data_IF_735089846137
#
_entry.id   IF_735089846137
#
_cell.length_a   1.000
_cell.length_b   1.000
_cell.length_c   1.000
_cell.angle_alpha   90.00
_cell.angle_beta   90.00
_cell.angle_gamma   90.00
#
_symmetry.space_group_name_H-M   'P 1'
#
loop_
_entity.id
_entity.type
_entity.pdbx_description
1 polymer ?
#
# COMPACT_ATOMS: atom_id res chain seq x y z
N UNK A 1 29.55 17.62 -14.34
CA UNK A 1 28.59 16.87 -13.87
C UNK A 1 28.85 15.41 -14.81
N UNK A 2 28.87 15.66 -16.06
CA UNK A 2 29.56 14.49 -17.47
C UNK A 2 30.67 14.11 -17.03
N UNK A 3 31.64 14.80 -16.64
CA UNK A 3 32.41 13.95 -16.42
C UNK A 3 32.79 12.71 -15.48
N UNK A 4 32.16 12.93 -14.16
CA UNK A 4 31.97 11.93 -13.15
C UNK A 4 31.43 10.44 -13.61
N UNK A 5 30.26 11.02 -14.61
CA UNK A 5 29.50 9.17 -15.37
C UNK A 5 30.65 8.48 -15.76
N UNK A 6 31.83 9.10 -16.38
CA UNK A 6 32.90 8.57 -16.65
C UNK A 6 33.63 7.59 -16.06
N UNK A 7 33.88 8.22 -14.96
CA UNK A 7 34.99 7.46 -13.89
C UNK A 7 34.90 6.28 -12.64
N UNK A 8 33.69 5.97 -12.70
CA UNK A 8 32.99 4.36 -12.02
C UNK A 8 31.94 4.06 -12.11
N UNK A 9 31.65 3.34 -13.12
CA UNK A 9 30.23 2.30 -13.18
C UNK A 9 30.29 0.82 -12.71
N UNK A 10 29.85 0.30 -12.17
CA UNK A 10 29.99 -1.62 -12.23
C UNK A 10 28.27 -1.67 -11.94
N UNK A 11 28.28 -2.16 -13.07
CA UNK A 11 26.59 -2.30 -13.46
C UNK A 11 26.35 -4.09 -13.02
N UNK A 12 25.22 -4.12 -12.19
CA UNK A 12 24.88 -5.80 -12.31
C UNK A 12 23.29 -6.00 -12.85
N UNK A 13 23.15 -7.23 -13.02
CA UNK A 13 21.96 -7.43 -13.99
C UNK A 13 20.88 -8.49 -13.61
N UNK A 14 19.86 -7.95 -13.28
CA UNK A 14 18.38 -8.54 -12.18
C UNK A 14 17.12 -8.60 -13.37
N UNK A 15 16.87 -9.79 -13.59
CA UNK A 15 15.72 -10.19 -14.52
C UNK A 15 14.40 -11.47 -14.13
N UNK A 16 13.31 -11.37 -14.52
CA UNK A 16 12.15 -12.25 -14.81
C UNK A 16 11.38 -11.95 -15.93
N UNK A 17 10.61 -13.28 -16.65
CA UNK A 17 9.65 -13.47 -17.55
C UNK A 17 8.62 -13.44 -17.42
N UNK A 18 7.09 -12.67 -18.07
CA UNK A 18 5.77 -14.07 -18.23
C UNK A 18 5.42 -12.63 -19.53
N UNK A 19 4.74 -13.81 -20.43
CA UNK A 19 3.82 -13.19 -22.05
C UNK A 19 2.14 -12.97 -22.09
N UNK A 20 1.22 -11.84 -22.12
CA UNK A 20 0.36 -11.86 -22.93
C UNK A 20 0.40 -10.72 -23.77
N UNK A 21 -0.31 -11.04 -24.67
CA UNK A 21 -0.48 -10.06 -26.06
C UNK A 21 -1.35 -8.28 -25.27
N UNK A 22 -0.65 -7.25 -25.98
CA UNK A 22 -2.02 -6.16 -26.07
C UNK A 22 -1.10 -4.78 -25.66
N UNK A 23 0.35 -4.74 -26.71
CA UNK A 23 0.89 -3.44 -26.93
C UNK A 23 1.69 -3.49 -27.89
N UNK A 24 1.68 -2.35 -29.08
CA UNK A 24 2.85 -2.42 -29.88
C UNK A 24 3.82 -2.43 -29.69
N UNK A 25 4.81 -3.75 -29.49
CA UNK A 25 5.98 -4.11 -30.00
C UNK A 25 7.09 -2.93 -29.61
N UNK A 26 7.63 -2.70 -28.31
CA UNK A 26 8.45 -2.33 -27.79
C UNK A 26 9.22 -2.82 -26.60
N UNK A 27 10.33 -4.02 -26.40
CA UNK A 27 10.63 -4.56 -25.30
C UNK A 27 11.78 -3.54 -24.83
N UNK A 28 11.77 -3.65 -23.06
CA UNK A 28 12.34 -2.89 -22.59
C UNK A 28 13.41 -3.51 -21.30
N UNK A 29 14.66 -3.37 -21.61
CA UNK A 29 15.83 -3.97 -20.43
C UNK A 29 16.25 -2.76 -19.39
N UNK A 30 16.19 -3.40 -18.69
CA UNK A 30 16.70 -2.49 -16.87
C UNK A 30 18.26 -3.21 -16.67
N UNK A 31 18.71 -2.23 -16.28
CA UNK A 31 20.07 -2.85 -15.84
C UNK A 31 20.92 -2.52 -14.23
N UNK A 32 20.76 -3.12 -13.34
CA UNK A 32 21.60 -2.74 -12.04
C UNK A 32 23.07 -2.31 -11.97
N UNK A 33 22.83 -2.18 -10.86
CA UNK A 33 24.91 -1.69 -10.63
C UNK A 33 24.61 -2.68 -9.24
N UNK A 34 26.35 -3.27 -9.04
CA UNK A 34 26.27 -3.95 -7.67
C UNK A 34 26.74 -2.90 -6.75
N UNK A 35 26.07 -2.69 -6.24
CA UNK A 35 26.31 -2.28 -4.48
C UNK A 35 25.31 -3.42 -3.26
N UNK A 36 25.92 -4.37 -3.40
CA UNK A 36 25.48 -5.28 -1.80
C UNK A 36 24.72 -4.39 -0.73
N UNK A 37 23.90 -4.35 0.04
CA UNK A 37 23.01 -3.71 1.04
C UNK A 37 22.72 -2.50 1.07
N UNK A 38 22.44 -2.25 -0.27
CA UNK A 38 21.32 -0.63 0.05
C UNK A 38 19.98 -0.62 -0.60
N UNK A 39 19.06 -0.88 0.45
CA UNK A 39 17.64 -0.49 0.50
C UNK A 39 17.38 0.58 -0.58
N UNK A 40 17.86 1.80 -0.82
CA UNK A 40 17.72 2.44 -1.81
C UNK A 40 17.35 2.12 -3.15
N UNK A 41 18.12 1.20 -3.28
CA UNK A 41 18.70 0.32 -5.22
C UNK A 41 17.00 -0.67 -5.18
N UNK A 42 16.87 -1.45 -4.02
CA UNK A 42 15.75 -2.49 -4.23
C UNK A 42 14.39 -0.91 -4.38
N UNK A 43 14.06 0.00 -3.76
CA UNK A 43 13.31 0.96 -3.84
C UNK A 43 13.09 1.56 -5.12
N UNK A 44 14.10 2.24 -5.57
CA UNK A 44 14.25 2.71 -7.04
C UNK A 44 13.70 1.61 -7.95
N UNK A 45 14.53 0.20 -8.02
CA UNK A 45 14.50 -0.99 -8.48
C UNK A 45 12.63 -0.75 -8.87
N UNK A 46 12.16 -1.23 -7.68
CA UNK A 46 10.63 -1.96 -7.59
C UNK A 46 9.37 -0.39 -8.02
N UNK A 47 10.11 1.05 -8.04
CA UNK A 47 9.34 1.64 -8.58
C UNK A 47 9.30 1.92 -9.91
N UNK A 48 10.53 2.16 -10.76
CA UNK A 48 10.67 2.17 -11.72
C UNK A 48 9.82 1.07 -12.53
N UNK A 49 10.06 -0.25 -12.29
CA UNK A 49 9.51 -1.40 -12.60
C UNK A 49 8.35 -1.38 -12.47
N UNK A 50 7.47 -0.92 -11.58
CA UNK A 50 5.81 -0.97 -11.56
C UNK A 50 5.28 0.11 -12.36
N UNK A 51 5.90 1.28 -12.51
CA UNK A 51 5.28 2.36 -13.31
C UNK A 51 5.31 2.12 -14.76
N UNK A 52 6.71 1.23 -14.73
CA UNK A 52 6.90 1.03 -16.24
C UNK A 52 5.68 -0.04 -16.63
N UNK A 53 5.11 -1.29 -15.57
CA UNK A 53 4.30 -2.51 -15.79
C UNK A 53 3.00 -1.78 -16.26
N UNK A 54 2.51 -0.38 -15.80
CA UNK A 54 1.50 0.35 -15.41
C UNK A 54 0.61 0.43 -17.35
N UNK A 55 1.90 0.57 -17.68
CA UNK A 55 1.62 1.17 -19.45
C UNK A 55 2.35 0.24 -20.86
N UNK A 56 2.94 -1.10 -20.24
CA UNK A 56 3.25 -2.05 -21.59
C UNK A 56 3.11 -2.91 -20.49
N UNK A 57 3.07 -4.39 -21.48
CA UNK A 57 3.42 -5.71 -21.11
C UNK A 57 5.25 -6.10 -21.70
N UNK A 58 5.69 -5.80 -20.53
CA UNK A 58 7.69 -6.05 -20.44
C UNK A 58 7.75 -7.14 -20.63
N UNK A 59 8.94 -7.52 -21.23
CA UNK A 59 9.66 -8.31 -20.95
C UNK A 59 11.23 -8.15 -20.36
N UNK A 60 11.45 -7.84 -19.68
CA UNK A 60 12.36 -7.80 -18.76
C UNK A 60 13.50 -9.00 -19.28
N UNK A 61 14.51 -8.96 -19.33
CA UNK A 61 16.09 -10.03 -19.81
C UNK A 61 17.38 -9.82 -19.08
N UNK A 62 17.77 -11.41 -17.93
CA UNK A 62 18.77 -11.11 -16.90
C UNK A 62 20.33 -11.32 -17.38
N UNK A 63 21.64 -10.31 -17.07
CA UNK A 63 22.81 -10.90 -17.74
C UNK A 63 23.92 -10.55 -16.92
N UNK A 64 24.50 -11.72 -16.43
CA UNK A 64 25.83 -10.60 -15.53
C UNK A 64 27.40 -10.49 -16.08
N UNK A 65 27.64 -9.15 -15.95
CA UNK A 65 29.02 -8.69 -16.35
C UNK A 65 30.04 -7.51 -15.55
N UNK A 66 31.11 -8.10 -15.43
CA UNK A 66 31.85 -7.27 -14.14
C UNK A 66 32.87 -6.25 -15.46
N UNK A 67 32.54 -4.96 -15.82
CA UNK A 67 33.31 -4.18 -16.48
C UNK A 67 33.73 -2.53 -15.74
N UNK A 68 35.13 -2.80 -15.68
CA UNK A 68 35.15 -1.44 -14.94
C UNK A 68 35.61 -0.24 -16.08
N UNK A 69 35.34 0.19 -17.05
CA UNK A 69 35.19 0.75 -18.40
C UNK A 69 33.66 0.91 -19.01
N UNK A 70 33.50 2.26 -18.47
CA UNK A 70 32.33 3.18 -19.40
C UNK A 70 32.07 2.57 -20.33
N UNK A 71 33.02 2.60 -21.42
CA UNK A 71 32.96 2.15 -23.12
C UNK A 71 32.69 0.59 -23.14
N UNK A 72 33.01 0.21 -22.36
CA UNK A 72 32.80 -1.73 -22.62
C UNK A 72 30.98 -1.41 -21.74
N UNK A 73 30.97 -0.87 -20.69
CA UNK A 73 29.75 -1.18 -20.47
C UNK A 73 28.66 -0.57 -21.88
N UNK A 74 28.98 0.40 -22.51
CA UNK A 74 27.98 0.89 -23.32
C UNK A 74 27.63 -0.17 -24.59
N UNK A 75 28.88 -0.68 -25.25
CA UNK A 75 29.04 -1.71 -26.31
C UNK A 75 28.64 -3.27 -25.65
N UNK A 76 28.33 -3.60 -24.44
CA UNK A 76 27.94 -4.89 -23.73
C UNK A 76 26.03 -4.32 -23.90
N UNK A 77 25.31 -3.07 -22.97
CA UNK A 77 24.32 -2.72 -23.41
C UNK A 77 23.65 -2.92 -24.77
N UNK A 78 24.41 -2.33 -25.73
CA UNK A 78 24.13 -2.31 -27.13
C UNK A 78 24.14 -4.18 -27.56
N UNK A 79 24.71 -4.62 -26.88
CA UNK A 79 25.62 -6.12 -27.58
C UNK A 79 23.85 -6.80 -26.95
N UNK A 80 23.48 -6.62 -25.47
CA UNK A 80 22.58 -7.29 -25.08
C UNK A 80 21.31 -6.62 -25.24
N UNK A 81 20.72 -5.51 -25.91
CA UNK A 81 20.05 -5.39 -26.36
C UNK A 81 19.50 -5.71 -27.41
N UNK A 82 20.50 -5.95 -28.76
CA UNK A 82 20.69 -6.19 -29.82
C UNK A 82 20.01 -8.05 -29.67
N UNK A 83 20.88 -8.73 -28.66
CA UNK A 83 20.61 -9.91 -28.85
C UNK A 83 19.29 -10.67 -28.12
N UNK A 84 18.53 -9.51 -27.84
CA UNK A 84 17.43 -9.73 -27.16
C UNK A 84 16.60 -9.10 -27.79
N UNK A 85 16.42 -8.70 -28.80
CA UNK A 85 15.44 -7.84 -29.31
C UNK A 85 14.78 -6.74 -28.70
N UNK A 86 15.38 -6.23 -28.11
CA UNK A 86 15.00 -5.07 -26.95
C UNK A 86 14.96 -3.72 -28.02
N UNK A 87 13.63 -3.03 -27.32
CA UNK A 87 14.03 -1.78 -28.14
C UNK A 87 14.51 -1.05 -27.56
N UNK A 88 14.45 -0.70 -26.08
CA UNK A 88 14.81 0.37 -25.28
C UNK A 88 15.66 -0.31 -24.23
N UNK A 89 16.49 0.39 -23.35
CA UNK A 89 17.92 -0.02 -22.65
C UNK A 89 18.05 0.60 -21.98
N UNK A 90 18.06 0.59 -20.18
CA UNK A 90 18.16 1.58 -19.14
C UNK A 90 19.12 0.96 -18.12
N UNK A 91 20.66 1.79 -17.98
CA UNK A 91 21.28 1.59 -16.79
C UNK A 91 21.06 2.29 -16.06
N UNK A 92 21.11 2.40 -14.56
CA UNK A 92 21.42 3.08 -13.88
C UNK A 92 22.62 2.79 -12.36
N UNK A 93 22.83 3.84 -11.76
CA UNK A 93 23.98 3.88 -10.94
C UNK A 93 23.28 4.76 -9.70
N UNK A 94 23.69 4.48 -8.55
CA UNK A 94 23.08 4.98 -7.42
C UNK A 94 24.82 5.47 -6.41
N UNK A 95 24.33 6.71 -6.34
CA UNK A 95 25.75 7.24 -5.27
C UNK A 95 25.16 8.01 -4.42
N UNK A 96 25.52 7.60 -3.44
CA UNK A 96 24.60 7.84 -1.88
C UNK A 96 25.65 9.37 -1.57
N UNK A 97 24.88 10.04 -0.91
CA UNK A 97 25.35 11.22 0.07
C UNK A 97 24.45 11.26 1.51
N UNK A 98 25.65 12.34 2.14
CA UNK A 98 24.95 12.39 3.39
C UNK A 98 23.09 13.24 3.22
N UNK A 99 22.93 13.47 2.56
CA UNK A 99 21.47 14.11 2.80
C UNK A 99 20.84 13.42 1.20
N UNK A 100 21.11 12.64 0.72
CA UNK A 100 20.27 12.45 -0.57
C UNK A 100 21.35 11.15 -1.37
N UNK A 101 20.45 11.07 -2.54
CA UNK A 101 21.45 9.80 -3.31
C UNK A 101 21.38 10.83 -4.83
N UNK A 102 21.86 10.21 -5.92
CA UNK A 102 22.22 10.81 -6.85
C UNK A 102 22.51 9.47 -7.75
N UNK A 103 21.34 9.21 -8.69
CA UNK A 103 20.65 8.41 -9.47
C UNK A 103 21.46 8.78 -11.10
N UNK A 104 22.36 8.51 -11.53
CA UNK A 104 23.05 8.40 -12.38
C UNK A 104 22.22 7.31 -13.45
N UNK A 105 21.78 7.76 -14.73
CA UNK A 105 21.26 6.81 -15.58
C UNK A 105 21.52 6.89 -17.28
N UNK A 106 21.50 6.07 -18.03
CA UNK A 106 21.94 6.13 -19.24
C UNK A 106 20.61 4.96 -20.18
N UNK A 107 19.94 5.72 -21.09
CA UNK A 107 19.10 4.83 -22.06
C UNK A 107 19.79 4.75 -23.27
N UNK A 108 19.21 3.81 -23.77
CA UNK A 108 19.69 3.74 -25.09
C UNK A 108 18.49 2.96 -26.11
N UNK A 109 18.37 3.94 -26.91
CA UNK A 109 17.26 2.90 -28.05
C UNK A 109 18.02 2.30 -29.33
N UNK A 110 17.03 1.14 -29.32
CA UNK A 110 17.97 0.32 -30.39
C UNK A 110 17.50 1.00 -32.13
N UNK A 111 16.35 1.58 -31.82
CA UNK A 111 15.81 1.86 -33.51
C UNK A 111 16.73 3.17 -33.52
N UNK A 112 17.49 3.79 -32.72
CA UNK A 112 18.37 5.18 -33.27
C UNK A 112 19.92 4.94 -32.00
N UNK A 113 20.55 3.87 -32.98
CA UNK A 113 21.83 3.41 -32.17
C UNK A 113 22.55 4.62 -32.09
N UNK A 114 22.48 5.61 -32.27
CA UNK A 114 23.95 6.75 -32.04
C UNK A 114 22.96 7.99 -31.04
N UNK A 115 22.34 7.54 -30.81
CA UNK A 115 21.07 8.57 -29.28
C UNK A 115 21.33 7.68 -28.13
N UNK A 116 22.33 8.28 -27.28
CA UNK A 116 21.95 8.00 -25.99
C UNK A 116 21.79 9.20 -24.90
N UNK A 117 20.61 8.93 -23.96
CA UNK A 117 20.30 9.98 -23.25
C UNK A 117 21.03 9.36 -22.24
N UNK A 118 22.29 10.25 -21.36
CA UNK A 118 22.84 10.53 -20.18
C UNK A 118 22.51 11.43 -19.17
N UNK A 119 21.93 11.51 -18.11
CA UNK A 119 21.42 12.31 -17.28
C UNK A 119 21.45 11.31 -15.55
N UNK A 120 21.61 12.35 -14.89
CA UNK A 120 21.68 12.63 -13.55
C UNK A 120 20.77 12.93 -12.73
N UNK A 121 20.07 12.21 -12.06
CA UNK A 121 18.97 12.90 -10.46
C UNK A 121 19.39 12.77 -9.81
N UNK A 122 19.60 13.85 -8.62
CA UNK A 122 19.59 14.19 -7.38
C UNK A 122 18.46 14.14 -6.39
N UNK A 123 18.11 13.08 -5.66
CA UNK A 123 17.23 13.15 -5.44
C UNK A 123 17.16 13.41 -3.83
N UNK A 124 16.41 13.65 -2.44
CA UNK A 124 16.34 13.83 -1.40
C UNK A 124 15.44 12.44 -1.29
N UNK A 125 15.77 11.63 -0.36
CA UNK A 125 14.74 10.63 0.17
C UNK A 125 12.95 10.82 0.23
N UNK A 126 12.89 11.60 0.52
CA UNK A 126 11.42 12.92 1.11
C UNK A 126 10.79 12.81 -0.22
N UNK A 127 11.99 12.67 -1.68
CA UNK A 127 11.62 13.40 -3.24
C UNK A 127 11.51 12.39 -4.20
N UNK A 128 11.91 11.24 -3.46
CA UNK A 128 12.48 9.89 -4.27
C UNK A 128 11.65 9.55 -5.33
N UNK A 129 9.91 9.52 -5.12
CA UNK A 129 8.88 9.29 -6.07
C UNK A 129 9.08 10.31 -7.34
N UNK A 130 9.32 11.94 -6.93
CA UNK A 130 9.39 13.11 -7.66
C UNK A 130 10.46 12.55 -9.10
N UNK A 131 11.27 12.49 -8.26
CA UNK A 131 12.66 11.94 -8.78
C UNK A 131 12.82 10.79 -9.64
N UNK A 132 12.16 9.73 -9.34
CA UNK A 132 12.07 8.85 -10.19
C UNK A 132 11.05 9.24 -11.68
N UNK A 133 9.78 9.96 -11.19
CA UNK A 133 9.07 10.04 -12.70
C UNK A 133 9.38 11.22 -13.57
N UNK A 134 11.13 12.05 -12.98
CA UNK A 134 11.74 12.32 -14.07
C UNK A 134 12.34 11.40 -14.91
N UNK A 135 12.82 10.27 -14.03
CA UNK A 135 13.70 8.86 -14.76
C UNK A 135 12.42 8.67 -15.65
N UNK A 136 11.39 8.47 -15.71
CA UNK A 136 10.19 7.79 -15.72
C UNK A 136 9.79 8.20 -17.34
N UNK A 137 9.90 9.72 -17.25
CA UNK A 137 9.20 10.81 -18.04
C UNK A 137 10.61 10.47 -19.37
N UNK A 138 11.74 10.78 -19.10
CA UNK A 138 12.78 10.15 -20.20
C UNK A 138 12.50 9.14 -20.68
N UNK A 139 12.24 7.83 -20.18
CA UNK A 139 11.86 6.60 -20.61
C UNK A 139 10.91 7.39 -21.91
N UNK A 140 9.38 7.69 -21.25
CA UNK A 140 8.30 7.60 -22.25
C UNK A 140 8.47 8.71 -23.27
N UNK A 141 9.70 9.48 -23.14
CA UNK A 141 9.25 10.27 -24.12
C UNK A 141 10.01 9.52 -25.34
N UNK A 142 11.51 9.06 -24.80
CA UNK A 142 12.00 8.34 -25.63
C UNK A 142 11.24 7.21 -26.61
N UNK A 143 10.22 6.32 -25.82
CA UNK A 143 8.99 5.40 -26.47
C UNK A 143 8.42 5.80 -27.21
N UNK A 144 8.14 7.16 -27.02
CA UNK A 144 6.86 7.69 -28.27
C UNK A 144 5.87 7.36 -27.75
N UNK A 145 5.49 7.43 -26.27
CA UNK A 145 4.39 6.69 -25.68
C UNK A 145 3.18 8.65 -25.56
N UNK A 146 2.61 8.55 -26.40
CA UNK A 146 1.49 9.36 -26.81
C UNK A 146 -0.18 9.22 -25.58
N UNK A 147 -0.20 8.52 -25.14
CA UNK A 147 -0.86 8.26 -23.98
C UNK A 147 -0.85 9.41 -23.07
N UNK A 148 -1.54 9.63 -22.53
CA UNK A 148 -1.44 10.55 -20.82
C UNK A 148 -1.17 9.75 -19.94
N UNK A 149 0.49 9.84 -19.24
CA UNK A 149 1.32 9.49 -19.10
C UNK A 149 0.41 9.61 -17.57
N UNK A 150 0.52 8.56 -16.60
CA UNK A 150 0.37 9.03 -15.21
C UNK A 150 1.51 8.05 -14.30
N UNK A 151 1.81 8.47 -13.35
CA UNK A 151 3.07 8.22 -12.40
C UNK A 151 1.94 7.84 -11.11
N UNK A 152 2.66 6.50 -10.70
CA UNK A 152 2.86 5.75 -9.38
C UNK A 152 3.01 7.15 -8.50
N UNK A 153 1.37 7.34 -7.96
CA UNK A 153 1.84 8.37 -6.82
C UNK A 153 2.47 7.57 -5.34
N UNK A 154 2.99 8.51 -4.51
CA UNK A 154 3.36 7.25 -3.44
C UNK A 154 2.22 7.14 -2.48
N UNK A 155 1.05 8.38 -2.47
CA UNK A 155 -0.44 7.16 -1.76
C UNK A 155 -0.99 6.73 -2.63
N UNK A 156 -0.35 6.27 -3.67
CA UNK A 156 -1.35 5.03 -4.75
C UNK A 156 -0.53 4.14 -4.73
N UNK A 157 0.68 4.29 -4.00
CA UNK A 157 1.69 2.88 -4.49
C UNK A 157 1.47 1.81 -3.38
N UNK A 158 0.96 0.23 -3.62
CA UNK A 158 1.08 -0.27 -3.09
C UNK A 158 2.14 -1.60 -2.97
N UNK A 159 2.81 -1.87 -2.32
CA UNK A 159 4.02 -2.83 -1.54
C UNK A 159 3.20 -4.18 -2.53
N UNK A 160 4.55 -5.18 -2.86
CA UNK A 160 4.26 -6.42 -3.25
C UNK A 160 3.05 -7.32 -2.31
N UNK A 161 3.49 -6.93 -0.82
CA UNK A 161 2.81 -7.48 0.12
C UNK A 161 1.49 -7.02 0.28
N UNK A 162 0.52 -5.55 0.51
CA UNK A 162 -0.23 -4.70 -0.36
C UNK A 162 -1.04 -5.52 -1.13
N UNK A 163 -0.35 -5.85 -2.74
CA UNK A 163 -0.74 -6.78 -3.66
C UNK A 163 -1.61 -7.97 -3.45
N UNK A 164 -0.41 -8.65 -2.72
CA UNK A 164 -0.86 -10.18 -2.70
C UNK A 164 -1.41 -10.42 -1.77
N UNK A 165 -1.73 -9.60 -0.28
CA UNK A 165 -2.70 -9.84 0.65
C UNK A 165 -4.23 -9.61 0.67
N UNK A 166 -4.07 -8.75 -0.95
CA UNK A 166 -5.54 -8.33 -1.42
C UNK A 166 -6.27 -9.27 -2.12
N UNK A 167 -5.36 -10.26 -2.73
CA UNK A 167 -5.92 -11.38 -3.95
C UNK A 167 -6.06 -12.98 -3.21
N UNK A 168 -4.85 -12.80 -1.87
CA UNK A 168 -5.34 -14.36 -1.51
C UNK A 168 -6.17 -14.35 -0.22
N UNK A 169 -7.50 -15.00 -0.66
CA UNK A 169 -8.53 -15.29 0.36
C UNK A 169 -6.95 -16.29 1.33
N UNK A 170 -7.04 -16.04 2.47
CA UNK A 170 -6.11 -16.48 3.41
C UNK A 170 -6.32 -17.42 4.42
N UNK A 171 -6.21 -18.45 3.54
CA UNK A 171 -6.53 -19.75 4.84
C UNK A 171 -5.01 -19.67 5.35
N UNK A 172 -5.25 -19.56 6.91
CA UNK A 172 -3.94 -20.40 7.94
C UNK A 172 -2.92 -20.59 7.66
N UNK A 173 -2.19 -19.83 7.29
CA UNK A 173 -0.56 -19.40 7.22
C UNK A 173 -0.21 -18.11 7.02
N UNK A 174 -0.72 -17.04 7.57
CA UNK A 174 -0.26 -15.58 7.61
C UNK A 174 1.21 -15.39 7.74
N UNK A 175 1.64 -15.78 8.63
CA UNK A 175 3.14 -15.92 9.37
C UNK A 175 4.10 -16.53 8.45
N UNK A 176 3.89 -17.03 7.99
CA UNK A 176 4.85 -17.92 6.76
C UNK A 176 5.44 -16.82 5.27
N UNK A 177 4.42 -16.38 5.61
CA UNK A 177 4.21 -15.15 3.82
C UNK A 177 4.59 -13.71 4.54
N UNK A 178 4.52 -12.71 5.42
CA UNK A 178 5.32 -12.21 6.07
C UNK A 178 6.14 -12.39 6.76
N UNK A 179 7.25 -13.42 7.36
CA UNK A 179 8.33 -13.79 7.16
C UNK A 179 9.38 -14.05 6.42
N UNK A 180 8.36 -14.83 5.28
CA UNK A 180 9.31 -15.01 3.85
C UNK A 180 9.58 -13.43 3.22
N UNK A 181 8.52 -12.89 3.35
CA UNK A 181 9.07 -11.00 2.60
C UNK A 181 9.81 -10.41 3.83
N UNK A 182 9.53 -10.36 5.08
CA UNK A 182 10.38 -9.63 5.38
C UNK A 182 11.79 -10.37 5.83
N UNK A 183 12.72 -11.34 5.33
CA UNK A 183 13.84 -11.95 5.34
C UNK A 183 14.02 -11.59 3.84
N UNK A 184 13.02 -11.16 2.40
CA UNK A 184 13.62 -10.50 1.52
C UNK A 184 13.71 -8.67 1.15
N UNK A 185 12.78 -8.21 2.26
CA UNK A 185 12.75 -6.40 2.50
C UNK A 185 13.45 -6.03 3.80
N UNK A 186 13.91 -6.93 4.60
CA UNK A 186 14.19 -6.41 5.82
C UNK A 186 14.94 -5.26 5.84
N UNK A 187 15.59 -5.07 4.61
CA UNK A 187 16.90 -3.89 4.99
C UNK A 187 15.65 -2.63 3.83
N UNK A 188 14.55 -3.27 3.39
CA UNK A 188 13.90 -1.81 2.34
C UNK A 188 12.60 -1.73 3.08
N UNK A 189 12.65 0.18 3.67
CA UNK A 189 11.40 0.21 4.51
C UNK A 189 10.71 0.87 3.98
N UNK A 190 11.04 1.44 2.57
CA UNK A 190 10.26 2.54 2.31
C UNK A 190 8.94 2.15 1.74
N UNK A 191 9.07 0.49 1.64
CA UNK A 191 8.09 -0.19 1.11
C UNK A 191 7.23 -1.52 1.91
N UNK A 192 7.76 -1.56 3.20
CA UNK A 192 6.36 -2.58 3.81
C UNK A 192 5.90 -1.72 4.98
N UNK A 193 5.02 -0.74 4.72
CA UNK A 193 4.05 -0.35 5.58
C UNK A 193 2.40 -1.18 5.70
N UNK A 194 2.73 -2.18 4.98
CA UNK A 194 1.54 -2.77 5.17
C UNK A 194 1.74 -4.08 6.20
N UNK A 195 3.30 -4.29 5.97
CA UNK A 195 3.64 -5.54 7.21
C UNK A 195 3.72 -4.26 8.80
N UNK A 196 4.03 -3.35 8.17
CA UNK A 196 4.43 -2.43 9.71
C UNK A 196 3.05 -2.53 10.37
N UNK A 197 2.29 -2.05 9.93
CA UNK A 197 0.46 -2.38 9.96
C UNK A 197 -0.20 -3.34 10.38
N UNK A 198 0.41 -4.69 9.88
CA UNK A 198 -0.03 -5.80 10.71
C UNK A 198 0.94 -6.31 11.76
N UNK A 199 2.33 -5.89 11.52
CA UNK A 199 2.54 -5.97 12.88
C UNK A 199 1.98 -5.55 14.10
N UNK A 200 1.80 -4.12 13.56
CA UNK A 200 1.67 -2.79 14.50
C UNK A 200 0.21 -2.91 15.33
N UNK A 201 -1.13 -3.89 14.39
CA UNK A 201 -2.92 -4.24 14.70
C UNK A 201 -2.42 -5.73 15.39
N UNK A 202 -1.16 -7.01 15.58
CA UNK A 202 -0.86 -7.60 16.04
C UNK A 202 -0.62 -7.31 17.77
N UNK A 203 0.42 -6.37 17.27
CA UNK A 203 0.43 -5.51 18.59
C UNK A 203 1.27 -6.87 20.30
N UNK A 204 1.61 -7.83 19.47
CA UNK A 204 2.55 -8.70 20.60
C UNK A 204 3.90 -8.48 20.72
N UNK A 205 4.47 -8.87 21.97
CA UNK A 205 5.92 -9.05 22.14
C UNK A 205 7.01 -8.97 20.75
N UNK A 206 6.60 -10.24 20.03
CA UNK A 206 7.41 -10.80 19.02
C UNK A 206 6.94 -9.62 17.59
N UNK A 207 6.09 -9.12 17.73
CA UNK A 207 5.65 -8.41 16.35
C UNK A 207 6.62 -6.51 16.99
N UNK A 208 6.26 -6.25 18.09
CA UNK A 208 7.07 -5.02 19.22
C UNK A 208 8.58 -4.91 18.54
N UNK A 209 9.40 -6.65 19.03
CA UNK A 209 10.67 -6.94 18.48
C UNK A 209 11.10 -6.72 17.16
N UNK A 210 10.23 -6.98 16.17
CA UNK A 210 10.35 -7.25 14.80
C UNK A 210 10.29 -5.33 14.38
N UNK A 211 9.58 -5.08 14.82
CA UNK A 211 9.35 -3.15 14.61
C UNK A 211 10.91 -2.59 15.37
N UNK A 212 11.19 -2.88 16.13
CA UNK A 212 12.34 -2.78 16.75
C UNK A 212 13.56 -2.76 15.82
N UNK A 213 13.71 -4.14 15.33
CA UNK A 213 14.89 -4.27 14.76
C UNK A 213 14.78 -3.52 12.67
N UNK A 214 13.46 -3.45 12.69
CA UNK A 214 13.41 -2.68 11.62
C UNK A 214 14.02 -1.30 11.67
N UNK A 215 13.55 -0.82 12.86
CA UNK A 215 13.98 0.69 12.72
C UNK A 215 15.05 1.19 13.06
N UNK A 216 15.37 -0.33 14.04
CA UNK A 216 17.48 -0.43 14.21
C UNK A 216 18.52 -0.34 12.23
N UNK A 217 17.59 -1.02 11.77
CA UNK A 217 18.23 -0.99 10.07
C UNK A 217 18.05 0.60 9.68
N UNK A 218 16.85 1.16 9.37
CA UNK A 218 16.47 2.15 9.34
C UNK A 218 17.59 3.20 9.77
N UNK A 219 18.25 3.56 10.79
CA UNK A 219 19.18 4.32 11.43
C UNK A 219 20.13 4.19 10.86
N UNK A 220 20.75 2.89 10.30
CA UNK A 220 21.94 3.07 9.65
C UNK A 220 21.62 4.17 8.12
N UNK A 221 20.81 4.04 7.75
CA UNK A 221 20.25 4.81 6.61
C UNK A 221 19.52 5.72 6.17
N UNK A 222 18.68 5.99 6.78
CA UNK A 222 17.62 7.14 6.31
C UNK A 222 17.71 8.10 8.18
N UNK A 223 17.79 9.84 7.28
CA UNK A 223 17.69 10.62 8.64
C UNK A 223 16.95 10.65 9.46
N UNK A 224 16.90 10.17 10.56
CA UNK A 224 16.18 9.99 11.67
C UNK A 224 15.10 11.02 11.92
N UNK A 225 15.28 12.80 11.54
CA UNK A 225 14.82 13.86 12.20
C UNK A 225 14.06 13.95 10.89
N UNK A 226 14.24 13.63 9.75
CA UNK A 226 13.81 13.77 8.34
C UNK A 226 12.84 13.26 7.68
N UNK A 227 12.62 12.00 8.05
CA UNK A 227 11.68 11.07 7.33
C UNK A 227 11.00 10.63 8.32
N UNK A 228 9.51 10.75 7.63
CA UNK A 228 8.13 10.23 7.98
C UNK A 228 8.20 9.00 8.62
N UNK A 229 8.67 8.41 7.53
CA UNK A 229 8.01 7.07 7.98
C UNK A 229 8.98 6.46 8.79
N UNK A 230 10.42 6.58 8.82
CA UNK A 230 11.35 6.40 10.39
C UNK A 230 10.39 6.85 11.43
N UNK A 231 10.13 8.45 11.43
CA UNK A 231 9.45 8.90 12.68
C UNK A 231 7.92 7.73 12.73
N UNK A 232 7.30 7.51 11.64
CA UNK A 232 6.02 6.65 11.70
C UNK A 232 6.28 5.39 12.57
N UNK A 233 7.22 4.49 11.85
CA UNK A 233 7.67 3.32 12.54
C UNK A 233 8.08 3.31 14.20
N UNK A 234 8.69 4.67 14.16
CA UNK A 234 8.61 4.53 15.86
C UNK A 234 7.32 5.02 16.52
N UNK A 235 6.46 5.64 16.16
CA UNK A 235 5.17 5.73 16.53
C UNK A 235 4.37 4.49 16.78
N UNK A 236 4.56 3.29 15.80
CA UNK A 236 4.03 2.02 15.87
C UNK A 236 4.92 1.52 16.66
N UNK A 237 6.00 1.49 16.86
CA UNK A 237 6.83 0.69 17.86
C UNK A 237 6.29 1.23 19.57
N UNK A 238 6.42 1.94 19.36
CA UNK A 238 5.45 2.77 21.20
C UNK A 238 3.90 2.82 20.83
N UNK A 239 3.15 2.42 19.77
CA UNK A 239 1.75 2.19 20.30
C UNK A 239 1.92 0.46 20.34
N UNK A 240 2.70 -0.26 20.00
CA UNK A 240 2.51 -1.64 20.66
C UNK A 240 2.94 -1.77 21.51
N UNK A 241 3.69 -1.05 21.96
CA UNK A 241 4.44 -1.48 23.17
C UNK A 241 3.41 -0.83 24.47
N UNK A 242 3.14 0.13 24.23
CA UNK A 242 1.73 0.74 25.23
C UNK A 242 0.79 -0.77 24.50
N UNK A 243 0.63 -1.27 24.07
CA UNK A 243 -0.64 -2.57 24.49
C UNK A 243 -0.51 -3.98 24.63
N UNK A 244 0.63 -4.50 24.58
CA UNK A 244 1.47 -4.86 25.64
C UNK A 244 1.88 -5.09 27.04
N UNK A 245 2.00 -3.54 27.53
CA UNK A 245 2.85 -3.76 28.74
C UNK A 245 1.78 -2.14 29.65
N UNK A 246 1.06 -1.46 28.57
CA UNK A 246 0.20 -0.68 29.19
C UNK A 246 0.78 0.35 30.03
N UNK A 247 1.97 1.50 29.73
CA UNK A 247 3.27 2.49 29.74
C UNK A 247 2.67 3.59 29.15
N UNK A 248 1.80 4.47 30.08
CA UNK A 248 1.61 5.80 29.25
C UNK A 248 2.89 6.54 28.67
N UNK A 249 3.86 6.70 29.29
CA UNK A 249 4.78 7.42 28.27
C UNK A 249 5.21 6.47 26.78
N UNK A 250 4.53 5.63 26.81
CA UNK A 250 4.67 4.99 25.35
C UNK A 250 3.24 5.39 24.69
N UNK A 251 2.16 5.39 25.05
CA UNK A 251 0.95 5.90 23.74
C UNK A 251 1.57 7.66 23.96
N UNK A 252 2.09 8.24 24.68
CA UNK A 252 2.36 9.84 24.32
C UNK A 252 3.57 9.81 23.43
N UNK A 253 4.28 9.16 23.46
CA UNK A 253 5.89 8.73 23.07
C UNK A 253 5.24 8.38 21.40
N UNK A 254 4.38 7.49 20.87
CA UNK A 254 3.61 7.19 19.74
C UNK A 254 2.96 8.51 18.99
N UNK A 255 2.10 9.24 19.76
CA UNK A 255 1.05 10.48 19.26
C UNK A 255 2.07 11.41 19.03
N UNK A 256 3.20 11.71 19.58
CA UNK A 256 4.40 12.54 19.29
C UNK A 256 5.05 12.30 18.12
N UNK A 257 5.78 10.68 17.60
CA UNK A 257 5.89 10.37 17.03
C UNK A 257 4.95 10.72 15.69
N UNK A 258 3.87 10.15 15.65
CA UNK A 258 2.61 10.06 14.55
C UNK A 258 2.95 11.93 14.05
N UNK A 259 2.40 12.54 15.30
CA UNK A 259 2.44 14.35 14.72
C UNK A 259 3.85 14.73 14.23
N UNK A 260 4.95 14.29 14.55
CA UNK A 260 6.11 14.61 14.05
C UNK A 260 6.14 13.82 12.11
N UNK A 261 5.70 12.73 12.32
CA UNK A 261 5.60 12.19 10.91
C UNK A 261 4.54 12.75 9.99
N UNK A 262 3.29 13.72 10.84
CA UNK A 262 2.40 14.37 9.81
C UNK A 262 2.79 15.86 9.70
N UNK A 263 3.85 16.05 10.56
CA UNK A 263 4.35 17.89 10.48
C UNK A 263 5.34 17.47 8.81
N UNK A 264 5.97 16.36 8.60
CA UNK A 264 6.90 16.19 7.09
C UNK A 264 6.25 15.93 6.40
N UNK A 265 4.92 15.02 6.87
CA UNK A 265 4.25 15.07 5.41
C UNK A 265 2.60 14.56 6.05
N UNK A 266 1.78 15.72 5.62
CA UNK A 266 0.20 15.83 5.98
C UNK A 266 -0.82 15.28 5.39
N UNK A 267 -0.58 14.44 3.95
CA UNK A 267 -1.01 14.07 3.24
C UNK A 267 -1.24 12.13 2.75
N UNK A 268 -0.83 11.66 4.31
CA UNK A 268 -0.86 10.40 4.23
C UNK A 268 -1.76 9.66 5.49
N UNK A 269 -3.30 9.10 5.04
CA UNK A 269 -3.68 8.95 5.99
C UNK A 269 -3.67 8.07 7.12
N UNK A 270 -3.02 7.10 6.37
CA UNK A 270 -2.32 6.19 8.04
C UNK A 270 -1.97 6.65 9.21
N UNK A 271 -1.47 7.88 8.94
CA UNK A 271 -1.07 9.30 10.16
C UNK A 271 -2.15 9.14 10.88
N UNK A 272 -3.29 10.22 10.43
CA UNK A 272 -4.38 10.26 11.13
C UNK A 272 -5.20 9.44 11.61
N UNK A 273 -5.67 8.27 10.51
CA UNK A 273 -5.91 6.67 11.61
C UNK A 273 -5.01 6.03 12.45
N UNK A 274 -3.93 6.73 12.80
CA UNK A 274 -2.89 6.00 13.72
C UNK A 274 -3.16 7.09 14.98
N UNK A 275 -3.19 7.85 14.77
CA UNK A 275 -3.49 9.08 15.87
C UNK A 275 -4.46 8.98 16.36
N UNK A 276 -5.79 8.73 15.11
CA UNK A 276 -7.08 8.41 16.28
C UNK A 276 -6.91 7.33 17.19
N UNK A 277 -6.33 5.99 16.72
CA UNK A 277 -6.12 4.74 16.97
C UNK A 277 -5.55 4.91 18.48
N UNK A 278 -4.30 5.75 18.42
CA UNK A 278 -3.59 6.09 19.52
C UNK A 278 -4.96 6.96 20.80
N UNK A 279 -5.36 8.10 20.02
CA UNK A 279 -6.02 8.61 20.94
C UNK A 279 -7.61 8.22 21.70
N UNK A 280 -7.79 7.23 21.21
CA UNK A 280 -8.73 6.26 21.79
C UNK A 280 -8.25 5.54 22.77
N UNK A 281 -6.76 5.01 22.34
CA UNK A 281 -5.90 4.39 23.93
C UNK A 281 -6.27 5.06 25.11
N UNK A 282 -5.91 6.48 24.55
CA UNK A 282 -5.85 7.30 25.85
C UNK A 282 -7.09 8.33 26.15
N UNK A 283 -8.38 7.46 25.57
CA UNK A 283 -10.25 7.74 25.98
C UNK A 283 -9.71 9.06 25.87
N UNK A 284 -9.76 10.15 24.83
CA UNK A 284 -9.35 10.75 24.37
C UNK A 284 -10.37 10.90 22.99
N UNK A 285 -11.62 10.97 23.24
CA UNK A 285 -12.81 10.26 22.03
C UNK A 285 -12.57 11.58 20.94
N UNK A 286 -12.94 12.79 21.41
CA UNK A 286 -12.81 13.73 20.63
C UNK A 286 -11.57 14.09 19.19
N UNK A 287 -10.60 14.20 19.98
CA UNK A 287 -9.16 13.83 18.99
C UNK A 287 -9.54 12.59 18.28
N UNK A 288 -10.01 11.62 18.85
CA UNK A 288 -10.15 10.47 18.19
C UNK A 288 -10.72 10.49 16.61
N UNK A 289 -11.98 11.21 16.97
CA UNK A 289 -13.44 11.41 15.50
C UNK A 289 -12.18 12.24 14.98
N UNK A 290 -11.87 13.52 15.09
CA UNK A 290 -11.28 14.45 14.41
C UNK A 290 -10.51 13.90 13.64
N UNK A 291 -9.44 12.76 14.10
CA UNK A 291 -8.00 12.50 13.12
C UNK A 291 -9.06 11.33 12.12
N UNK A 292 -9.63 10.76 13.21
CA UNK A 292 -10.45 9.76 11.51
C UNK A 292 -11.22 10.47 10.74
N UNK A 293 -12.13 11.28 10.90
CA UNK A 293 -12.10 12.35 9.75
C UNK A 293 -11.73 12.57 8.79
N UNK A 294 -10.23 13.48 9.24
CA UNK A 294 -9.16 13.47 8.46
C UNK A 294 -8.98 12.14 7.62
N UNK A 295 -8.35 11.36 7.98
CA UNK A 295 -8.25 9.96 7.28
C UNK A 295 -8.91 9.06 6.86
N UNK A 296 -10.50 9.84 6.76
CA UNK A 296 -11.77 9.38 5.79
C UNK A 296 -11.32 10.60 4.83
N UNK A 297 -11.08 11.62 4.60
CA UNK A 297 -11.38 12.46 3.86
C UNK A 297 -10.12 12.20 2.79
N UNK A 298 -8.88 12.01 3.19
CA UNK A 298 -7.87 11.51 2.20
C UNK A 298 -8.35 9.96 2.23
N UNK A 299 -8.99 9.01 2.06
CA UNK A 299 -9.08 8.38 1.41
C UNK A 299 -10.55 7.71 2.54
N UNK A 300 -11.27 7.88 1.10
CA UNK A 300 -12.87 7.92 1.50
C UNK A 300 -13.56 6.57 0.93
N UNK A 301 -12.97 5.74 -0.04
CA UNK A 301 -12.91 4.05 0.27
C UNK A 301 -12.21 3.44 0.78
N UNK A 302 -11.43 3.29 2.18
CA UNK A 302 -11.48 2.32 2.88
C UNK A 302 -12.33 2.07 3.93
N UNK A 303 -12.70 0.99 3.47
CA UNK A 303 -13.98 0.52 4.62
C UNK A 303 -13.90 0.06 5.74
N UNK A 304 -12.55 0.04 5.95
CA UNK A 304 -12.05 -0.57 7.24
C UNK A 304 -11.83 0.29 8.59
N UNK A 305 -11.54 1.44 7.69
CA UNK A 305 -11.25 3.24 8.56
C UNK A 305 -12.62 3.66 8.72
N UNK A 306 -13.84 3.88 7.98
CA UNK A 306 -15.16 3.81 8.19
C UNK A 306 -15.67 3.10 9.21
N UNK A 307 -15.51 1.92 9.04
CA UNK A 307 -16.75 0.66 10.67
C UNK A 307 -15.54 1.63 11.35
N UNK A 308 -14.08 1.13 12.02
CA UNK A 308 -13.71 1.78 12.95
C UNK A 308 -14.26 3.28 13.45
N UNK A 309 -14.22 4.23 12.57
CA UNK A 309 -14.52 5.44 13.08
C UNK A 309 -16.59 5.04 13.55
N UNK A 310 -17.04 4.51 12.82
CA UNK A 310 -18.40 3.76 13.04
C UNK A 310 -18.61 3.51 14.25
N UNK A 311 -17.73 2.55 14.53
CA UNK A 311 -17.62 1.95 16.08
C UNK A 311 -17.46 3.00 17.14
N UNK A 312 -16.30 3.98 16.88
CA UNK A 312 -16.28 4.93 17.75
C UNK A 312 -17.33 5.80 17.89
N UNK A 313 -17.81 6.59 16.61
CA UNK A 313 -19.28 7.59 16.82
C UNK A 313 -20.28 6.77 17.56
N UNK A 314 -20.54 5.57 17.66
CA UNK A 314 -21.74 4.54 18.40
C UNK A 314 -21.61 4.24 19.54
N UNK A 315 -20.26 4.68 20.55
CA UNK A 315 -20.71 5.24 22.44
C UNK A 315 -21.05 6.34 22.57
N UNK A 316 -21.31 7.32 21.54
CA UNK A 316 -22.66 8.06 21.84
C UNK A 316 -23.78 8.19 21.00
N UNK A 317 -24.60 7.14 20.58
CA UNK A 317 -25.35 7.03 19.83
C UNK A 317 -26.60 8.27 19.83
N UNK A 318 -26.86 8.54 20.77
CA UNK A 318 -27.66 9.75 21.05
C UNK A 318 -27.13 11.26 20.41
N UNK A 319 -26.06 11.27 19.99
CA UNK A 319 -25.44 12.20 20.25
C UNK A 319 -24.97 12.07 18.42
N UNK A 320 -24.17 10.86 17.84
CA UNK A 320 -24.01 10.70 16.95
C UNK A 320 -24.94 9.78 15.83
N UNK A 321 -26.19 9.67 16.29
CA UNK A 321 -26.86 8.78 15.35
C UNK A 321 -27.28 9.35 13.68
N UNK A 322 -27.34 10.15 13.42
CA UNK A 322 -27.28 10.52 11.95
C UNK A 322 -25.74 10.60 11.45
N UNK A 323 -25.02 10.84 11.85
CA UNK A 323 -23.65 10.36 11.32
C UNK A 323 -23.44 9.20 10.91
N UNK A 324 -23.66 8.27 11.82
CA UNK A 324 -23.28 6.98 12.26
C UNK A 324 -24.06 6.10 10.94
N UNK A 325 -25.79 6.79 10.81
CA UNK A 325 -26.28 6.23 9.44
C UNK A 325 -26.26 6.56 8.29
N UNK A 326 -25.18 7.65 8.04
CA UNK A 326 -24.96 8.42 6.86
C UNK A 326 -23.16 7.97 6.67
N UNK A 327 -22.27 7.31 7.52
CA UNK A 327 -21.45 6.58 6.69
C UNK A 327 -21.73 5.16 7.43
N UNK A 328 -23.01 4.18 7.58
CA UNK A 328 -23.31 3.18 7.06
C UNK A 328 -23.87 3.32 5.83
N UNK A 329 -24.69 4.37 5.67
CA UNK A 329 -24.98 4.53 3.50
C UNK A 329 -23.58 3.87 2.85
N UNK A 330 -22.87 5.03 3.39
CA UNK A 330 -21.14 5.52 2.49
C UNK A 330 -20.83 3.50 2.36
N UNK A 331 -21.21 3.11 3.53
CA UNK A 331 -20.06 1.86 3.51
C UNK A 331 -21.30 0.78 2.86
N UNK A 332 -22.47 0.99 2.28
CA UNK A 332 -23.09 0.05 1.56
C UNK A 332 -23.11 1.06 0.39
N UNK A 333 -22.53 2.48 -0.16
CA UNK A 333 -22.26 2.43 -1.34
C UNK A 333 -21.22 2.05 -1.84
N UNK A 334 -19.76 1.95 -1.06
CA UNK A 334 -18.90 1.26 -1.97
C UNK A 334 -18.96 -0.37 -1.81
N UNK A 335 -20.16 -0.74 -0.97
CA UNK A 335 -20.08 -2.44 -0.73
C UNK A 335 -21.25 -2.76 -1.30
N UNK A 336 -21.99 -2.65 -1.90
CA UNK A 336 -23.82 -3.24 -1.71
C UNK A 336 -24.04 -4.29 -0.85
N UNK A 337 -23.18 -5.79 -0.32
CA UNK A 337 -23.10 -6.69 -0.03
C UNK A 337 -22.58 -6.66 1.52
N UNK A 338 -22.31 -5.50 1.83
CA UNK A 338 -21.87 -5.39 3.16
C UNK A 338 -22.89 -6.08 4.26
N UNK A 339 -23.07 -6.89 4.60
CA UNK A 339 -24.04 -7.77 5.21
C UNK A 339 -23.99 -6.77 6.91
N UNK A 340 -22.68 -6.36 7.28
CA UNK A 340 -22.61 -6.26 9.04
C UNK A 340 -23.07 -4.77 8.58
N UNK A 341 -22.72 -3.57 7.91
CA UNK A 341 -23.27 -2.41 7.37
C UNK A 341 -24.67 -2.53 7.36
N UNK A 342 -25.49 -3.37 6.55
CA UNK A 342 -26.56 -3.39 6.33
C UNK A 342 -27.50 -3.99 7.52
N UNK A 343 -27.10 -4.34 8.61
CA UNK A 343 -27.42 -5.14 9.54
C UNK A 343 -27.81 -4.09 10.88
N UNK A 344 -26.06 -3.30 10.59
CA UNK A 344 -26.42 -2.37 11.55
C UNK A 344 -27.09 -1.11 11.30
N UNK A 345 -27.44 -0.69 9.83
CA UNK A 345 -27.99 0.42 10.17
C UNK A 345 -29.83 0.08 9.95
N UNK A 346 -29.82 -1.37 9.59
CA UNK A 346 -31.62 -1.74 9.58
C UNK A 346 -32.01 -1.35 11.07
N UNK A 347 -31.04 -2.12 12.33
CA UNK A 347 -31.40 -1.85 13.48
C UNK A 347 -31.36 -0.37 14.09
N UNK A 348 -30.56 0.16 13.22
CA UNK A 348 -30.85 2.07 14.08
C UNK A 348 -31.72 2.12 13.67
N UNK A 349 -32.19 2.14 12.40
CA UNK A 349 -33.51 2.50 11.87
C UNK A 349 -35.16 2.01 12.56
N UNK A 350 -34.33 0.72 12.93
CA UNK A 350 -35.84 0.42 14.10
C UNK A 350 -35.57 0.71 15.34
N UNK A 351 -34.53 1.30 15.74
CA UNK A 351 -34.32 1.47 17.13
C UNK A 351 -34.86 3.03 17.45
N UNK A 352 -35.03 3.56 15.83
CA UNK A 352 -35.22 5.22 15.92
C UNK A 352 -36.58 5.42 15.78
N UNK A 353 -37.37 4.44 15.98
CA UNK A 353 -38.75 4.34 14.99
C UNK A 353 -38.88 4.37 13.68
N UNK A 354 -38.16 4.38 12.66
CA UNK A 354 -38.04 4.72 11.75
C UNK A 354 -38.61 2.94 10.67
N UNK A 355 -39.87 2.46 10.91
CA UNK A 355 -40.20 1.49 10.62
C UNK A 355 -39.88 1.20 9.03
N UNK A 356 -40.26 2.54 8.05
CA UNK A 356 -40.23 2.40 6.70
C UNK A 356 -38.68 1.99 6.27
N UNK A 357 -37.68 2.75 7.00
CA UNK A 357 -35.94 2.81 6.14
C UNK A 357 -35.24 1.11 6.97
N UNK A 358 -36.31 0.91 8.24
CA UNK A 358 -35.53 -0.35 9.02
C UNK A 358 -35.90 -1.64 8.02
N UNK A 359 -37.67 -1.42 7.81
CA UNK A 359 -37.88 -2.50 6.45
C UNK A 359 -36.88 -2.61 4.80
N UNK A 360 -36.76 -1.36 4.48
CA UNK A 360 -36.04 -1.30 3.30
C UNK A 360 -34.50 -2.03 3.44
N UNK A 361 -33.91 -1.55 4.51
CA UNK A 361 -32.22 -2.18 4.67
C UNK A 361 -32.84 -3.66 5.23
N UNK A 362 -33.79 -4.28 5.60
CA UNK A 362 -33.45 -5.77 6.33
C UNK A 362 -34.07 -6.82 4.85
N UNK A 363 -34.74 -6.13 4.25
CA UNK A 363 -34.85 -6.60 2.86
C UNK A 363 -33.69 -6.92 2.37
N UNK A 364 -33.19 -5.83 1.70
CA UNK A 364 -31.94 -5.55 1.21
C UNK A 364 -29.97 -6.12 1.74
N UNK A 365 -30.51 -6.95 3.52
CA UNK A 365 -29.87 -7.63 4.33
C UNK A 365 -30.37 -9.19 3.93
N UNK A 366 -31.84 -9.53 3.74
CA UNK A 366 -32.01 -10.33 3.30
C UNK A 366 -31.86 -10.75 1.98
N UNK A 367 -31.56 -10.08 1.09
CA UNK A 367 -31.51 -10.35 -0.08
C UNK A 367 -29.88 -10.80 -0.55
N UNK A 368 -29.07 -10.33 0.25
CA UNK A 368 -27.64 -10.28 0.02
C UNK A 368 -27.18 -11.77 0.80
N UNK A 369 -28.50 -12.00 2.05
CA UNK A 369 -28.10 -13.68 2.95
C UNK A 369 -28.49 -15.01 2.10
N UNK A 370 -29.49 -14.79 0.99
CA UNK A 370 -30.29 -15.44 -0.08
C UNK A 370 -29.14 -15.42 -1.11
N UNK A 371 -28.68 -14.47 -1.55
CA UNK A 371 -27.45 -14.90 -2.57
C UNK A 371 -26.28 -15.37 -1.85
N UNK A 372 -25.79 -15.43 -0.45
CA UNK A 372 -24.39 -15.80 0.22
C UNK A 372 -25.45 -17.54 0.37
N UNK A 373 -26.13 -17.71 0.49
CA UNK A 373 -26.86 -19.23 0.89
C UNK A 373 -26.80 -19.87 -0.59
N UNK A 374 -27.17 -18.89 -1.83
CA UNK A 374 -27.22 -19.52 -3.49
C UNK A 374 -25.35 -20.22 -3.33
N UNK A 375 -24.41 -19.03 -3.11
CA UNK A 375 -22.86 -19.47 -3.22
C UNK A 375 -22.45 -20.57 -2.41
N UNK A 376 -23.30 -20.38 -0.86
CA UNK A 376 -22.80 -21.17 -0.53
C UNK A 376 -23.15 -23.40 -0.10
N UNK A 377 -24.18 -23.35 -0.75
CA UNK A 377 -25.26 -24.53 -1.36
C UNK A 377 -24.57 -25.21 -2.75
N UNK A 378 -24.37 -23.96 -3.59
CA UNK A 378 -24.06 -24.34 -5.39
C UNK A 378 -22.09 -24.74 -5.56
N UNK A 379 -21.91 -23.78 -5.27
CA UNK A 379 -19.96 -23.08 -5.30
C UNK A 379 -19.27 -24.17 -4.26
N UNK A 380 -19.38 -23.69 -3.28
CA UNK A 380 -18.57 -24.13 -1.86
C UNK A 380 -19.18 -25.53 -1.11
N UNK A 381 -20.53 -25.75 -1.19
CA UNK A 381 -20.58 -26.74 -0.64
C UNK A 381 -20.57 -26.97 0.90
N UNK A 382 -20.32 -26.10 1.48
CA UNK A 382 -20.00 -25.87 3.02
C UNK A 382 -21.68 -26.20 3.83
N UNK A 383 -21.28 -26.98 4.49
CA UNK A 383 -22.75 -27.56 5.23
C UNK A 383 -23.00 -26.70 6.64
N UNK A 384 -21.84 -26.65 6.96
CA UNK A 384 -21.74 -25.45 8.45
C UNK A 384 -22.16 -24.81 8.38
N UNK A 385 -21.17 -23.62 7.14
CA UNK A 385 -21.75 -22.29 6.35
C UNK A 385 -23.14 -22.08 6.11
N UNK A 386 -23.98 -23.37 5.53
CA UNK A 386 -25.14 -23.27 5.11
C UNK A 386 -26.28 -23.20 6.28
N UNK A 387 -25.96 -24.13 7.18
CA UNK A 387 -26.84 -23.72 8.78
C UNK A 387 -26.68 -22.62 9.23
N UNK A 388 -25.35 -21.90 9.65
CA UNK A 388 -25.34 -20.25 10.19
C UNK A 388 -26.25 -19.74 8.84
N UNK A 389 -26.14 -19.63 7.95
CA UNK A 389 -26.77 -18.76 7.14
C UNK A 389 -28.42 -19.24 7.02
N UNK A 390 -28.76 -20.49 6.99
CA UNK A 390 -30.32 -20.04 7.18
C UNK A 390 -30.65 -19.53 8.68
N UNK A 391 -29.80 -19.95 9.47
CA UNK A 391 -30.49 -19.17 11.08
C UNK A 391 -30.59 -17.85 10.92
N UNK A 392 -29.83 -17.39 10.08
CA UNK A 392 -29.30 -15.71 10.15
C UNK A 392 -30.82 -15.29 9.40
N UNK A 393 -30.68 -16.03 8.17
CA UNK A 393 -32.07 -16.15 7.09
C UNK A 393 -33.56 -15.63 7.78
N UNK A 394 -33.37 -17.12 8.50
CA UNK A 394 -34.95 -16.68 9.31
C UNK A 394 -35.29 -15.39 10.21
N UNK A 395 -34.20 -15.24 11.24
CA UNK A 395 -33.86 -14.38 11.88
C UNK A 395 -34.22 -13.06 11.30
N UNK A 396 -33.70 -12.74 10.47
CA UNK A 396 -34.10 -11.37 9.00
C UNK A 396 -35.54 -11.64 8.93
N UNK A 397 -35.90 -12.68 8.13
CA UNK A 397 -37.36 -13.36 7.75
C UNK A 397 -38.34 -12.26 9.69
N UNK A 398 -38.13 -12.76 10.41
CA UNK A 398 -38.66 -12.59 11.08
C UNK A 398 -38.57 -11.17 11.55
N UNK A 399 -37.64 -10.44 12.23
CA UNK A 399 -37.47 -8.99 11.71
C UNK A 399 -38.22 -8.20 10.84
N UNK A 400 -38.16 -8.46 9.81
CA UNK A 400 -39.36 -8.48 8.76
C UNK A 400 -40.64 -8.12 8.65
N UNK A 401 -41.07 -9.61 8.88
CA UNK A 401 -42.71 -9.81 9.41
C UNK A 401 -43.06 -8.81 10.79
N UNK A 402 -42.04 -8.76 11.35
CA UNK A 402 -42.32 -7.99 12.64
C UNK A 402 -42.55 -6.49 12.79
N UNK A 403 -41.97 -6.35 11.30
CA UNK A 403 -41.94 -4.72 11.44
C UNK A 403 -42.91 -3.98 10.21
N UNK A 404 -43.79 -5.43 9.42
CA UNK A 404 -44.60 -5.13 8.76
C UNK A 404 -45.90 -4.92 9.65
N UNK A 405 -45.77 -5.42 10.84
CA UNK A 405 -47.13 -5.52 11.63
C UNK A 405 -46.91 -3.89 12.62
N UNK A 406 -46.30 -3.35 12.40
CA UNK A 406 -46.32 -1.96 13.10
C UNK A 406 -45.74 -1.16 11.66
N UNK A 407 -46.04 -1.25 10.77
CA UNK A 407 -46.43 -0.07 9.63
C UNK A 407 -47.91 -0.15 9.36
N UNK A 408 -48.45 -1.61 9.18
CA UNK A 408 -49.93 -1.56 8.44
C UNK A 408 -50.09 -2.03 9.63
#
# INVERSE_FOLDING_TARGET
MIKFIKNTFIIFFILIIFTSKGFSQKSIIIFKTDYSNNYMNYAIYDLIIKNIFLYSNLKIMNSYSNYSSYNKIKSQIKKITINNNANISIAYQIQNFKNGILINYIIFDNEKANEWIEKSVYSKEEDLFISINKILKDIYEISKIKNKITYIKEKDYISLLGYYSQKIILTNNEDNIYKLFYDFHKDNIYFNIDYLEYLTDKSDRTSVDIINDLINNMQNYINKKKNHYYLYSLGCMHYGKYKVNVILSDIEASIENYNKALKLKNNYYKYYYRLANAYILKNDYDNAIKYYEEAIKLNEYDINIIKEFVSLLKRDINKNGNEVISYLKKIIEINKNDEEALKEISKLYEKIGDYDNALIYYNKLFEVINYNLYIINNETKDADAYDRYIFKRNSIKLNIESLNKKIF
#
